data_IF_351569785935
#
_entry.id   IF_351569785935
#
_cell.length_a   1.000
_cell.length_b   1.000
_cell.length_c   1.000
_cell.angle_alpha   90.00
_cell.angle_beta   90.00
_cell.angle_gamma   90.00
#
_symmetry.space_group_name_H-M   'P 1'
#
loop_
_entity.id
_entity.type
_entity.pdbx_description
1 polymer ?
#
# COMPACT_ATOMS: atom_id res chain seq x y z
N UNK A 1 -8.49 9.73 13.75
CA UNK A 1 -8.00 10.73 13.44
C UNK A 1 -8.35 11.02 11.92
N UNK A 2 -8.90 11.98 11.61
CA UNK A 2 -9.07 12.42 10.17
C UNK A 2 -8.05 13.86 9.86
N UNK A 3 -6.86 13.27 9.07
CA UNK A 3 -6.10 14.90 8.71
C UNK A 3 -6.49 14.63 7.38
N UNK A 4 -7.03 16.52 7.51
CA UNK A 4 -7.26 16.85 6.21
C UNK A 4 -6.55 18.02 5.89
N UNK A 5 -6.64 18.39 4.32
CA UNK A 5 -6.01 19.27 4.11
C UNK A 5 -5.97 19.49 2.57
N UNK A 6 -5.01 20.23 1.55
CA UNK A 6 -5.06 20.21 0.31
C UNK A 6 -3.36 19.94 -0.40
N UNK A 7 -4.03 18.99 -1.77
CA UNK A 7 -2.71 19.01 -1.72
C UNK A 7 -2.75 19.37 -4.00
N UNK A 8 -2.16 19.82 -4.40
CA UNK A 8 -1.50 20.08 -5.62
C UNK A 8 -1.51 19.07 -6.41
N UNK A 9 -2.65 18.22 -7.24
CA UNK A 9 -2.65 17.32 -8.58
C UNK A 9 -0.87 17.72 -9.72
N UNK A 10 -0.83 17.10 -10.43
CA UNK A 10 0.00 16.72 -11.76
C UNK A 10 -0.57 17.99 -12.57
N UNK A 11 -2.10 17.90 -12.52
CA UNK A 11 -2.70 19.16 -13.39
C UNK A 11 -2.71 20.44 -12.81
N UNK A 12 -2.12 20.65 -11.97
CA UNK A 12 -2.70 21.95 -10.73
C UNK A 12 -3.85 22.26 -10.24
N UNK A 13 -4.29 21.36 -10.05
CA UNK A 13 -5.72 20.82 -9.43
C UNK A 13 -5.89 20.81 -7.98
N UNK A 14 -6.03 21.79 -7.51
CA UNK A 14 -6.45 21.73 -6.02
C UNK A 14 -7.31 20.23 -5.53
N UNK A 15 -6.73 19.59 -4.69
CA UNK A 15 -7.34 18.22 -3.74
C UNK A 15 -7.69 18.52 -2.78
N UNK A 16 -8.52 18.27 -2.34
CA UNK A 16 -9.30 17.63 -0.84
C UNK A 16 -8.18 16.31 -0.21
N UNK A 17 -7.59 16.34 0.87
CA UNK A 17 -6.81 15.10 1.19
C UNK A 17 -7.22 14.45 2.12
N UNK A 18 -7.79 13.59 2.63
CA UNK A 18 -8.05 13.11 4.35
C UNK A 18 -7.47 12.06 4.43
N UNK A 19 -6.79 11.86 5.04
CA UNK A 19 -5.68 10.43 5.32
C UNK A 19 -6.18 10.19 6.94
N UNK A 20 -6.66 8.72 6.88
CA UNK A 20 -7.34 8.55 8.25
C UNK A 20 -6.39 7.55 8.57
N UNK A 21 -6.48 7.74 10.01
CA UNK A 21 -5.14 7.43 11.17
C UNK A 21 -6.45 6.65 12.60
N UNK A 22 -5.87 5.15 12.39
CA UNK A 22 -6.41 4.80 13.74
C UNK A 22 -4.79 4.49 14.68
N UNK A 23 -5.02 4.31 15.65
CA UNK A 23 -3.82 4.41 16.43
C UNK A 23 -3.94 3.37 17.64
N UNK A 24 -3.82 2.18 17.86
CA UNK A 24 -3.85 1.03 19.09
C UNK A 24 -2.34 1.48 19.98
N UNK A 25 -2.62 2.05 21.41
CA UNK A 25 -1.67 1.99 22.71
C UNK A 25 -0.63 2.71 22.19
N UNK A 26 -1.69 3.96 21.81
CA UNK A 26 -1.21 5.45 21.72
C UNK A 26 0.18 6.33 22.34
N UNK A 27 0.27 5.96 23.47
CA UNK A 27 1.33 5.82 24.53
C UNK A 27 2.74 5.33 24.20
N UNK A 28 2.56 4.20 23.49
CA UNK A 28 3.63 3.15 22.93
C UNK A 28 4.73 3.69 22.42
N UNK A 29 5.99 3.81 22.76
CA UNK A 29 6.70 4.62 22.19
C UNK A 29 7.72 3.40 20.54
N UNK A 30 7.32 2.47 20.97
CA UNK A 30 7.36 0.80 20.11
C UNK A 30 6.61 0.55 19.29
N UNK A 31 6.54 0.97 17.82
CA UNK A 31 5.32 0.96 17.54
C UNK A 31 5.21 0.12 15.63
N UNK A 32 4.53 -0.08 15.50
CA UNK A 32 4.16 -0.60 13.66
C UNK A 32 3.07 0.22 12.99
N UNK A 33 4.20 0.27 11.77
CA UNK A 33 3.12 1.28 10.60
C UNK A 33 2.56 0.42 10.12
N UNK A 34 1.11 0.79 9.86
CA UNK A 34 0.64 -0.21 8.96
C UNK A 34 0.10 0.66 7.87
N UNK A 35 -0.27 0.28 6.42
CA UNK A 35 -0.76 1.17 5.73
C UNK A 35 -1.57 0.51 4.60
N UNK A 36 -2.31 1.29 3.40
CA UNK A 36 -2.61 1.29 2.09
C UNK A 36 -3.18 2.39 1.66
N UNK A 37 -3.62 3.04 0.69
CA UNK A 37 -4.17 3.66 -0.14
C UNK A 37 -5.95 3.59 0.27
N UNK A 38 -6.71 4.35 -0.14
CA UNK A 38 -7.84 3.97 -0.39
C UNK A 38 -8.85 5.22 -1.42
N UNK A 39 -8.09 6.23 -1.74
CA UNK A 39 -8.67 6.30 -3.01
C UNK A 39 -8.41 5.34 -4.42
N UNK A 40 -9.43 5.99 -5.83
CA UNK A 40 -9.44 4.98 -6.60
C UNK A 40 -9.16 6.20 -7.72
N UNK A 41 -8.41 5.56 -8.57
CA UNK A 41 -8.02 6.13 -10.33
C UNK A 41 -9.45 6.94 -10.51
N UNK A 42 -9.03 8.37 -11.12
CA UNK A 42 -10.22 8.98 -11.91
C UNK A 42 -10.42 8.21 -12.86
N UNK A 43 -9.26 7.84 -13.62
CA UNK A 43 -8.97 7.51 -14.76
C UNK A 43 -8.54 5.95 -15.37
N UNK A 44 -9.10 5.45 -16.47
CA UNK A 44 -8.83 4.17 -16.46
C UNK A 44 -7.81 4.30 -17.88
N UNK A 45 -6.52 4.49 -17.40
CA UNK A 45 -5.77 5.53 -18.60
C UNK A 45 -5.03 3.58 -19.04
N UNK A 46 -5.44 2.69 -18.71
CA UNK A 46 -5.35 1.60 -19.24
C UNK A 46 -5.97 0.83 -20.12
N UNK A 47 -7.47 1.33 -20.20
CA UNK A 47 -8.41 0.50 -21.25
C UNK A 47 -8.04 1.24 -22.93
N UNK A 48 -8.70 0.28 -23.72
CA UNK A 48 -8.94 0.57 -24.84
C UNK A 48 -10.09 1.81 -25.16
N UNK A 49 -10.97 1.64 -24.30
CA UNK A 49 -12.02 2.59 -24.39
C UNK A 49 -12.01 3.37 -23.46
N UNK A 50 -13.45 5.03 -23.38
CA UNK A 50 -13.47 5.06 -21.99
C UNK A 50 -12.28 5.69 -21.07
N UNK A 51 -11.44 5.87 -21.48
CA UNK A 51 -9.93 6.16 -20.92
C UNK A 51 -10.10 7.66 -19.55
N UNK A 52 -11.26 8.48 -19.64
CA UNK A 52 -11.39 9.11 -18.69
C UNK A 52 -12.43 9.24 -17.90
N UNK A 53 -13.13 7.87 -17.69
CA UNK A 53 -14.08 7.24 -16.54
C UNK A 53 -12.92 6.73 -15.36
N UNK A 54 -13.69 6.94 -14.37
CA UNK A 54 -12.96 6.16 -12.61
C UNK A 54 -13.00 4.53 -13.09
N UNK A 55 -11.84 4.34 -12.11
CA UNK A 55 -12.12 2.63 -11.97
C UNK A 55 -13.00 2.02 -10.81
N UNK A 56 -13.18 0.85 -10.37
CA UNK A 56 -13.92 0.63 -9.32
C UNK A 56 -12.70 0.49 -8.48
N UNK A 57 -11.77 0.16 -8.60
CA UNK A 57 -10.49 0.83 -7.64
C UNK A 57 -10.95 -1.02 -6.35
N UNK A 58 -11.34 -2.24 -6.76
CA UNK A 58 -11.55 -3.53 -5.97
C UNK A 58 -10.39 -3.87 -5.56
N UNK A 59 -9.12 -3.85 -6.42
CA UNK A 59 -8.05 -4.45 -6.05
C UNK A 59 -6.94 -3.13 -5.54
N UNK A 60 -6.92 -2.13 -6.48
CA UNK A 60 -6.28 -0.95 -6.09
C UNK A 60 -6.76 -0.06 -5.51
N UNK A 61 -6.40 -0.03 -3.75
CA UNK A 61 -6.70 0.51 -3.08
C UNK A 61 -8.01 -0.13 -2.25
N UNK A 62 -8.77 -0.87 -2.95
CA UNK A 62 -9.93 -1.71 -2.28
C UNK A 62 -9.24 -3.10 -1.23
N UNK A 63 -8.19 -3.76 -1.87
CA UNK A 63 -8.15 -4.90 -1.06
C UNK A 63 -6.39 -4.79 -0.03
N UNK A 64 -6.20 -3.61 -0.06
CA UNK A 64 -5.03 -3.30 0.78
C UNK A 64 -5.97 -2.78 2.22
N UNK A 65 -7.11 -2.11 2.28
CA UNK A 65 -7.88 -1.60 3.28
C UNK A 65 -8.82 -2.50 3.82
N UNK A 66 -9.30 -3.37 2.70
CA UNK A 66 -9.79 -4.33 2.97
C UNK A 66 -9.02 -5.37 4.59
N UNK A 67 -7.79 -5.80 4.11
CA UNK A 67 -7.56 -6.71 4.55
C UNK A 67 -6.60 -5.95 5.60
N UNK A 68 -6.57 -4.57 5.88
CA UNK A 68 -6.22 -4.28 7.15
C UNK A 68 -7.71 -3.54 8.04
N UNK A 69 -8.50 -3.50 7.86
CA UNK A 69 -9.98 -3.44 8.37
C UNK A 69 -10.13 -4.85 9.38
N UNK A 70 -10.21 -5.96 8.72
CA UNK A 70 -10.33 -7.28 9.31
C UNK A 70 -8.88 -7.58 10.11
N UNK A 71 -7.84 -6.83 10.20
CA UNK A 71 -6.48 -7.54 11.06
C UNK A 71 -6.85 -6.04 11.99
N UNK A 72 -7.49 -4.87 12.04
CA UNK A 72 -8.21 -4.31 12.51
C UNK A 72 -8.84 -4.37 13.76
N UNK A 73 -9.69 -5.06 13.24
CA UNK A 73 -11.18 -5.80 13.97
C UNK A 73 -10.27 -7.43 15.06
N UNK A 74 -9.35 -7.83 14.74
CA UNK A 74 -8.77 -8.73 15.79
C UNK A 74 -8.08 -8.12 16.40
N UNK A 75 -7.33 -6.65 16.51
CA UNK A 75 -6.74 -6.20 17.12
C UNK A 75 -7.70 -6.22 18.62
N UNK A 76 -8.97 -5.49 18.57
CA UNK A 76 -9.81 -5.57 19.82
C UNK A 76 -9.73 -6.93 20.46
N UNK A 77 -9.98 -7.81 19.75
CA UNK A 77 -9.90 -9.47 20.57
C UNK A 77 -8.69 -10.05 21.06
N UNK A 78 -7.82 -9.75 20.73
CA UNK A 78 -6.10 -9.90 21.28
C UNK A 78 -5.34 -9.00 20.61
N UNK A 79 -5.41 -7.83 21.37
CA UNK A 79 -4.51 -6.83 21.05
C UNK A 79 -2.61 -7.31 20.86
N UNK A 80 -2.14 -6.53 19.93
CA UNK A 80 -0.95 -6.86 19.78
C UNK A 80 0.35 -6.11 20.79
N UNK A 81 1.16 -6.93 21.01
CA UNK A 81 2.36 -6.34 22.43
C UNK A 81 2.68 -4.77 21.72
N UNK A 82 2.91 -4.53 20.29
CA UNK A 82 3.47 -3.13 20.41
C UNK A 82 2.08 -2.27 20.43
N UNK A 83 2.70 -0.82 20.20
CA UNK A 83 1.54 0.17 19.46
C UNK A 83 1.58 -0.02 17.94
N UNK A 84 0.25 0.24 17.59
CA UNK A 84 -0.40 -0.28 16.08
C UNK A 84 -0.33 1.02 15.65
N UNK A 85 -0.31 1.85 14.54
CA UNK A 85 -0.78 2.80 13.54
C UNK A 85 -1.22 2.06 12.30
N UNK A 86 -2.47 2.44 11.73
CA UNK A 86 -3.43 2.43 10.82
C UNK A 86 -3.09 3.36 10.05
N UNK A 87 -2.80 3.57 8.72
CA UNK A 87 -3.33 4.88 8.12
C UNK A 87 -3.63 4.42 6.96
N UNK A 88 -4.55 4.77 6.49
CA UNK A 88 -5.00 5.02 5.11
C UNK A 88 -4.41 6.14 4.40
N UNK A 89 -3.85 6.90 3.53
CA UNK A 89 -3.44 7.32 2.52
C UNK A 89 -4.41 7.77 1.66
N UNK A 90 -4.34 8.92 1.09
CA UNK A 90 -5.63 9.81 0.07
C UNK A 90 -5.11 10.20 -0.81
N UNK A 91 -5.77 10.00 -2.11
CA UNK A 91 -4.76 11.03 -3.70
C UNK A 91 -3.63 10.21 -3.79
N UNK A 92 -3.29 8.94 -3.45
CA UNK A 92 -2.56 7.81 -3.91
C UNK A 92 -1.93 8.43 -5.70
N UNK A 93 -3.36 7.46 -5.96
CA UNK A 93 -3.58 6.98 -7.46
C UNK A 93 -4.19 8.63 -8.53
N UNK A 94 -3.53 9.78 -8.03
CA UNK A 94 -4.57 10.64 -8.91
C UNK A 94 -3.18 11.53 -10.10
N UNK A 95 -2.21 10.50 -9.69
CA UNK A 95 -0.86 10.74 -10.79
C UNK A 95 -1.55 10.87 -12.03
N UNK A 96 0.27 11.72 -12.94
CA UNK A 96 -0.09 12.07 -14.48
C UNK A 96 -0.41 10.49 -15.05
N UNK A 97 -1.51 10.59 -15.98
CA UNK A 97 -2.36 9.16 -16.94
C UNK A 97 -1.09 9.44 -17.57
N UNK A 98 -1.06 8.22 -18.43
CA UNK A 98 -0.31 7.28 -19.13
C UNK A 98 -0.90 8.00 -20.35
N UNK A 99 0.70 9.08 -21.32
CA UNK A 99 0.32 9.96 -22.48
C UNK A 99 -0.36 11.59 -22.13
N UNK A 100 -0.52 11.75 -21.14
CA UNK A 100 -1.02 13.18 -21.15
C UNK A 100 0.34 14.07 -21.11
N UNK A 101 0.05 14.94 -21.74
CA UNK A 101 1.46 16.21 -22.48
C UNK A 101 1.42 17.04 -20.72
N UNK A 102 2.66 16.65 -19.90
CA UNK A 102 2.45 17.49 -18.83
C UNK A 102 3.93 17.70 -18.29
N UNK A 103 4.64 18.54 -17.45
CA UNK A 103 5.77 19.02 -16.79
C UNK A 103 6.24 17.80 -16.04
N UNK A 104 7.43 17.62 -16.72
CA UNK A 104 8.30 16.27 -16.05
C UNK A 104 7.71 14.68 -16.31
N UNK A 105 7.41 14.28 -17.45
CA UNK A 105 6.90 12.47 -17.83
C UNK A 105 7.70 11.64 -16.44
N UNK A 106 8.63 11.91 -16.06
CA UNK A 106 9.90 11.42 -14.91
C UNK A 106 9.62 11.38 -13.37
N UNK A 107 8.55 12.69 -13.03
CA UNK A 107 8.22 12.81 -11.54
C UNK A 107 7.04 12.16 -11.10
N UNK A 108 7.86 11.44 -10.04
CA UNK A 108 7.32 10.47 -9.59
C UNK A 108 6.54 11.30 -8.33
N UNK A 109 6.56 12.44 -8.43
CA UNK A 109 6.14 13.15 -7.21
C UNK A 109 4.81 13.21 -7.24
N UNK A 110 4.17 13.23 -8.17
CA UNK A 110 2.60 12.97 -8.59
C UNK A 110 1.79 12.18 -8.22
N UNK A 111 2.15 11.01 -7.55
CA UNK A 111 2.02 10.01 -7.29
C UNK A 111 1.74 10.22 -5.74
N UNK A 112 1.26 9.19 -4.87
CA UNK A 112 1.44 9.00 -3.03
C UNK A 112 0.98 10.49 -2.29
N UNK A 113 0.15 11.98 -3.17
CA UNK A 113 0.31 12.92 -2.32
C UNK A 113 -0.25 12.77 -0.73
N UNK A 114 -1.45 11.69 -0.31
CA UNK A 114 -1.18 11.24 0.73
C UNK A 114 -0.23 11.33 1.87
N UNK A 115 0.55 10.02 1.49
CA UNK A 115 1.43 9.91 2.26
C UNK A 115 2.51 10.77 1.79
N UNK A 116 2.74 11.74 0.70
CA UNK A 116 3.14 12.84 0.98
C UNK A 116 3.27 14.21 1.93
N UNK A 117 1.74 14.21 1.69
CA UNK A 117 0.90 15.21 2.64
C UNK A 117 1.22 14.79 4.37
N UNK A 118 1.39 13.68 4.52
CA UNK A 118 1.33 13.54 5.88
C UNK A 118 2.44 12.72 6.85
N UNK A 119 4.05 13.14 6.05
CA UNK A 119 5.04 12.83 6.07
C UNK A 119 5.50 14.59 6.26
N UNK A 120 5.48 15.41 5.57
CA UNK A 120 5.13 16.65 5.65
C UNK A 120 4.42 17.21 7.01
N UNK A 121 3.05 16.51 7.66
CA UNK A 121 1.86 17.11 8.57
C UNK A 121 2.39 16.11 9.20
N UNK A 122 2.84 15.65 9.98
CA UNK A 122 2.66 14.33 10.92
C UNK A 122 2.02 14.69 12.20
N UNK A 123 0.51 13.45 12.14
CA UNK A 123 -0.13 13.26 13.08
C UNK A 123 -0.12 13.41 14.90
N UNK A 124 1.17 13.01 14.92
CA UNK A 124 2.21 13.48 15.96
C UNK A 124 3.17 13.78 16.08
N UNK A 125 3.57 14.98 16.43
CA UNK A 125 4.71 15.81 16.32
C UNK A 125 6.11 14.74 16.38
N UNK A 126 7.05 14.43 15.78
CA UNK A 126 7.90 13.94 15.46
C UNK A 126 7.91 12.32 16.03
N UNK A 127 6.81 11.15 15.06
CA UNK A 127 6.28 10.42 14.77
C UNK A 127 7.22 9.76 14.15
N UNK A 128 7.56 8.39 14.73
CA UNK A 128 8.70 7.33 14.18
C UNK A 128 7.94 5.69 15.05
N UNK A 129 8.03 4.83 13.86
CA UNK A 129 8.00 3.62 13.96
C UNK A 129 8.94 2.42 13.95
N UNK A 130 9.01 1.46 14.32
CA UNK A 130 9.92 0.22 14.16
C UNK A 130 10.40 -0.11 12.78
N UNK A 131 8.87 -0.52 11.88
CA UNK A 131 9.18 -0.70 10.60
C UNK A 131 7.57 -0.34 10.19
N UNK A 132 7.18 -0.46 8.94
CA UNK A 132 6.13 -0.01 7.92
C UNK A 132 5.63 -0.97 7.16
N UNK A 133 4.58 -1.33 7.23
CA UNK A 133 4.21 -2.65 5.92
C UNK A 133 2.69 -1.55 4.82
N UNK A 134 3.13 -1.67 3.50
CA UNK A 134 2.26 -1.14 2.77
C UNK A 134 1.25 -3.06 1.97
N UNK A 135 0.23 -2.39 1.62
CA UNK A 135 -0.63 -3.32 1.44
C UNK A 135 -0.95 -2.51 0.01
N UNK A 136 -0.94 -3.11 -0.96
CA UNK A 136 -0.98 -2.31 -2.53
C UNK A 136 -1.53 -3.90 -3.36
N UNK A 137 -2.90 -3.61 -3.84
CA UNK A 137 -3.06 -4.60 -5.06
C UNK A 137 -3.03 -6.47 -4.58
N UNK A 138 -3.54 -6.37 -3.58
CA UNK A 138 -3.61 -8.08 -2.65
C UNK A 138 -4.16 -8.55 -2.56
N UNK A 139 -5.53 -8.51 -3.47
CA UNK A 139 -6.99 -8.97 -3.86
C UNK A 139 -6.63 -9.70 -4.88
N UNK A 140 -6.08 -9.72 -5.90
CA UNK A 140 -6.40 -10.78 -7.09
C UNK A 140 -6.20 -12.28 -7.01
N UNK A 141 -7.15 -12.99 -7.87
CA UNK A 141 -6.89 -14.35 -8.27
C UNK A 141 -5.42 -15.07 -8.13
N UNK A 142 -4.98 -16.01 -7.90
CA UNK A 142 -3.70 -16.58 -7.63
C UNK A 142 -2.57 -15.38 -7.57
N UNK A 143 -2.57 -14.32 -7.14
CA UNK A 143 -1.55 -12.72 -6.83
C UNK A 143 -0.71 -13.71 -6.46
N UNK A 144 0.76 -13.51 -6.73
CA UNK A 144 1.83 -13.23 -6.31
C UNK A 144 2.81 -12.30 -5.93
N UNK A 145 3.11 -12.32 -4.74
CA UNK A 145 4.08 -11.14 -4.25
C UNK A 145 5.67 -11.52 -4.16
N UNK A 146 6.14 -10.35 -5.36
CA UNK A 146 7.59 -10.94 -5.07
C UNK A 146 8.55 -10.04 -4.17
N UNK A 147 9.67 -9.93 -3.79
CA UNK A 147 10.48 -8.97 -2.96
C UNK A 147 10.69 -7.54 -3.81
N UNK A 148 9.89 -6.84 -3.89
CA UNK A 148 9.97 -5.39 -4.29
C UNK A 148 11.67 -4.87 -4.03
N UNK A 149 11.70 -4.14 -4.93
CA UNK A 149 13.40 -3.83 -4.88
C UNK A 149 13.69 -2.22 -3.97
N UNK A 150 12.17 -1.52 -3.68
CA UNK A 150 13.03 -0.79 -2.62
C UNK A 150 12.46 -1.00 -1.60
N UNK A 151 11.76 -1.65 -1.42
CA UNK A 151 11.64 -2.74 0.42
C UNK A 151 12.92 -3.52 0.67
N UNK A 152 13.59 -3.91 -0.63
CA UNK A 152 14.57 -4.93 -0.80
C UNK A 152 16.03 -3.71 0.00
N UNK A 153 16.29 -2.31 -0.94
CA UNK A 153 16.97 -1.40 -0.43
C UNK A 153 16.44 -0.82 0.79
N UNK A 154 15.38 -0.37 1.32
CA UNK A 154 15.09 0.31 2.64
C UNK A 154 15.00 -0.83 3.99
N UNK A 155 14.37 -1.93 3.67
CA UNK A 155 13.75 -2.71 5.00
C UNK A 155 14.31 -4.54 4.65
N UNK A 156 15.25 -4.81 3.73
CA UNK A 156 15.20 -6.38 3.68
C UNK A 156 14.79 -7.24 5.14
N UNK A 157 15.50 -6.91 6.27
CA UNK A 157 14.85 -7.07 7.29
C UNK A 157 13.42 -7.76 7.38
N UNK A 158 12.55 -6.87 7.28
CA UNK A 158 11.68 -6.73 7.20
C UNK A 158 10.94 -7.52 5.93
N UNK A 159 11.56 -7.48 4.60
CA UNK A 159 11.04 -8.17 3.69
C UNK A 159 10.87 -9.72 4.03
N UNK A 160 12.78 -10.15 4.73
CA UNK A 160 12.69 -11.51 4.88
C UNK A 160 12.05 -11.81 6.41
N UNK A 161 11.47 -11.16 6.64
CA UNK A 161 10.97 -11.18 8.36
C UNK A 161 9.34 -12.02 7.57
N UNK A 162 8.67 -11.16 6.43
CA UNK A 162 7.28 -11.27 5.96
C UNK A 162 7.57 -12.59 5.62
N UNK A 163 8.58 -12.50 4.14
CA UNK A 163 8.53 -13.99 3.48
C UNK A 163 8.64 -15.02 4.28
N UNK A 164 9.68 -15.06 5.12
CA UNK A 164 9.62 -16.44 6.01
C UNK A 164 8.59 -16.85 7.08
N UNK A 165 7.88 -15.69 7.13
CA UNK A 165 6.67 -15.69 8.27
C UNK A 165 5.47 -16.41 7.02
N UNK A 166 5.62 -16.12 5.98
CA UNK A 166 4.38 -16.44 4.36
C UNK A 166 4.86 -18.16 4.55
N UNK A 167 5.81 -18.37 4.03
CA UNK A 167 6.40 -19.64 3.72
C UNK A 167 6.33 -20.79 4.90
N UNK A 168 6.72 -20.19 6.21
CA UNK A 168 5.73 -21.14 7.35
C UNK A 168 4.40 -21.94 7.39
N UNK A 169 3.85 -20.55 7.01
CA UNK A 169 2.79 -20.47 6.98
C UNK A 169 1.69 -21.65 6.20
N UNK A 170 2.45 -21.88 4.98
CA UNK A 170 2.24 -22.51 3.41
C UNK A 170 1.86 -21.74 2.47
N UNK A 171 2.06 -20.31 2.27
CA UNK A 171 2.26 -18.98 1.45
C UNK A 171 3.06 -19.11 0.99
N UNK A 172 4.40 -20.03 0.58
CA UNK A 172 5.47 -19.85 -0.08
C UNK A 172 5.04 -19.77 -1.80
N UNK A 173 4.01 -20.44 -2.23
CA UNK A 173 3.40 -21.01 -3.73
C UNK A 173 2.93 -18.74 -3.88
N UNK A 174 3.07 -18.01 -2.99
CA UNK A 174 2.37 -16.71 -2.95
C UNK A 174 3.34 -15.30 -2.70
N UNK A 175 3.92 -15.75 -1.81
CA UNK A 175 5.18 -15.08 -1.20
C UNK A 175 6.36 -15.42 -1.93
N UNK A 176 6.52 -15.26 -3.06
CA UNK A 176 7.90 -15.86 -3.64
C UNK A 176 9.75 -15.17 -3.65
N UNK A 177 10.40 -15.66 -2.84
CA UNK A 177 11.62 -15.73 -2.66
C UNK A 177 12.48 -14.83 -3.34
N UNK A 178 11.83 -13.98 -4.49
CA UNK A 178 12.67 -13.26 -5.72
C UNK A 178 12.73 -11.99 -5.87
N UNK A 179 13.92 -11.21 -6.05
CA UNK A 179 13.52 -9.79 -6.22
C UNK A 179 13.24 -9.23 -7.25
N UNK A 180 11.93 -8.64 -7.63
CA UNK A 180 12.01 -7.53 -8.70
C UNK A 180 12.05 -6.15 -9.20
N UNK A 181 12.58 -5.67 -9.85
CA UNK A 181 12.73 -4.46 -9.84
C UNK A 181 11.45 -3.32 -10.46
N UNK A 182 10.63 -4.22 -10.27
CA UNK A 182 8.88 -3.29 -10.88
C UNK A 182 7.94 -2.84 -9.73
N UNK A 183 7.39 -1.94 -10.24
CA UNK A 183 6.28 -1.47 -9.04
C UNK A 183 6.39 -0.08 -9.27
N UNK A 184 7.61 0.93 -9.61
CA UNK A 184 7.59 1.82 -9.82
C UNK A 184 7.80 2.63 -8.10
N UNK A 185 7.20 4.38 -7.67
CA UNK A 185 7.54 4.39 -6.56
C UNK A 185 5.63 4.52 -5.96
N UNK A 186 5.54 3.93 -4.90
CA UNK A 186 4.79 3.87 -4.06
C UNK A 186 4.47 4.66 -2.82
N UNK A 187 3.96 4.63 -2.07
CA UNK A 187 3.72 5.09 -0.47
C UNK A 187 4.85 4.88 0.49
N UNK A 188 5.67 3.40 0.37
CA UNK A 188 6.71 3.06 1.29
C UNK A 188 7.26 3.76 0.32
N UNK A 189 7.29 4.06 -0.27
CA UNK A 189 9.01 4.96 -0.57
C UNK A 189 8.98 6.52 -0.33
N UNK A 190 8.09 7.20 -0.51
CA UNK A 190 7.99 8.29 0.36
C UNK A 190 7.96 8.51 1.69
N UNK A 191 7.54 7.30 2.80
CA UNK A 191 7.76 7.34 4.43
C UNK A 191 9.02 6.91 4.50
N UNK A 192 9.77 5.92 3.64
CA UNK A 192 10.94 5.47 3.72
C UNK A 192 12.43 6.83 3.57
N UNK A 193 12.14 7.35 2.23
CA UNK A 193 12.58 8.73 2.05
C UNK A 193 12.75 9.77 2.90
N UNK A 194 11.33 9.84 3.77
CA UNK A 194 11.23 11.43 4.37
C UNK A 194 10.92 10.99 5.85
N UNK A 195 10.84 9.95 6.04
CA UNK A 195 10.74 9.57 7.85
C UNK A 195 11.81 8.57 8.13
N UNK A 196 12.03 7.63 7.20
CA UNK A 196 13.42 6.81 7.46
C UNK A 196 12.83 5.89 8.20
N UNK A 197 11.39 5.89 8.16
CA UNK A 197 11.12 4.29 8.76
C UNK A 197 11.16 3.40 7.69
N UNK A 198 11.90 2.36 8.33
CA UNK A 198 11.85 0.83 6.96
C UNK A 198 10.60 0.25 6.75
N UNK A 199 10.18 0.62 5.56
CA UNK A 199 8.37 0.23 5.46
C UNK A 199 9.06 -0.71 4.12
N UNK A 200 8.18 -1.99 3.86
CA UNK A 200 8.07 -2.41 2.50
C UNK A 200 6.63 -2.51 1.77
N UNK A 201 6.91 -2.85 0.67
CA UNK A 201 5.45 -2.65 0.31
C UNK A 201 5.19 -4.34 -0.56
N UNK A 202 3.77 -4.62 0.21
CA UNK A 202 3.20 -6.57 -0.13
C UNK A 202 2.35 -5.93 -1.52
N UNK A 203 3.17 -6.04 -2.80
CA UNK A 203 2.20 -5.91 -3.87
C UNK A 203 2.38 -6.95 -4.92
N UNK A 204 1.25 -7.29 -6.00
CA UNK A 204 1.33 -8.03 -6.93
C UNK A 204 2.14 -7.69 -7.69
N UNK A 205 2.95 -9.14 -8.30
CA UNK A 205 3.61 -9.22 -9.80
C UNK A 205 3.37 -10.05 -10.77
N UNK A 206 2.99 -9.65 -11.65
CA UNK A 206 2.46 -9.92 -12.65
C UNK A 206 3.04 -10.77 -13.67
N UNK A 207 3.65 -11.90 -14.29
CA UNK A 207 4.54 -12.07 -15.11
C UNK A 207 4.13 -12.56 -16.23
N UNK A 208 2.98 -12.83 -16.89
CA UNK A 208 2.40 -12.39 -17.96
C UNK A 208 2.84 -10.97 -19.01
N UNK A 209 2.58 -9.82 -17.31
CA UNK A 209 2.58 -8.90 -18.19
C UNK A 209 3.95 -8.19 -17.64
N UNK A 210 4.90 -8.63 -17.11
CA UNK A 210 6.01 -8.25 -16.99
C UNK A 210 5.86 -7.45 -15.83
N UNK A 211 4.54 -6.96 -15.36
CA UNK A 211 3.82 -5.76 -14.39
C UNK A 211 3.26 -5.81 -13.39
N UNK A 212 2.05 -4.67 -13.41
CA UNK A 212 1.02 -5.25 -12.77
C UNK A 212 0.03 -6.43 -13.40
N UNK A 213 -1.25 -6.50 -12.36
CA UNK A 213 -2.27 -7.49 -12.98
C UNK A 213 -2.32 -6.66 -14.07
N UNK A 214 -3.30 -7.61 -14.90
CA UNK A 214 -3.91 -7.32 -16.35
C UNK A 214 -5.26 -6.37 -16.32
N UNK A 215 -5.74 -6.13 -14.95
CA UNK A 215 -6.72 -5.06 -14.72
C UNK A 215 -6.61 -3.56 -14.09
N UNK A 216 -5.09 -3.65 -13.86
CA UNK A 216 -4.94 -2.70 -13.10
C UNK A 216 -4.64 -0.93 -13.92
N UNK A 217 -5.43 -0.18 -13.12
CA UNK A 217 -5.98 0.94 -13.81
C UNK A 217 -6.51 0.92 -15.42
N UNK A 218 -7.16 -0.09 -15.21
CA UNK A 218 -8.70 -0.40 -16.08
C UNK A 218 -10.11 -0.19 -15.53
N UNK A 219 -11.13 -0.69 -16.40
CA UNK A 219 -12.68 -1.08 -15.71
C UNK A 219 -12.76 -2.71 -15.34
N UNK A 220 -11.92 -3.39 -14.92
CA UNK A 220 -11.85 -4.81 -15.05
C UNK A 220 -10.98 -4.96 -13.38
N UNK A 221 -10.89 -3.66 -12.93
CA UNK A 221 -10.51 -3.93 -11.41
C UNK A 221 -11.51 -3.38 -10.57
N UNK A 222 -12.39 -4.54 -10.70
CA UNK A 222 -13.75 -4.48 -10.31
C UNK A 222 -13.64 -5.95 -9.19
N UNK A 223 -14.68 -6.04 -8.61
CA UNK A 223 -15.13 -7.49 -7.54
C UNK A 223 -14.92 -8.73 -8.08
N UNK A 224 -14.87 -9.30 -9.32
CA UNK A 224 -14.73 -10.19 -10.40
C UNK A 224 -12.98 -11.28 -10.08
N UNK A 225 -12.24 -9.86 -10.21
CA UNK A 225 -11.00 -10.03 -9.66
C UNK A 225 -10.24 -10.44 -8.68
N UNK A 226 -11.52 -10.15 -7.39
CA UNK A 226 -10.85 -10.20 -6.16
C UNK A 226 -10.69 -11.74 -5.59
N UNK A 227 -9.87 -12.70 -5.21
CA UNK A 227 -10.49 -13.96 -4.29
C UNK A 227 -9.82 -13.82 -3.18
N UNK A 228 -11.11 -14.80 -2.27
CA UNK A 228 -10.63 -14.62 -0.73
C UNK A 228 -9.38 -15.35 -0.57
N UNK A 229 -9.21 -16.17 -1.31
CA UNK A 229 -7.70 -17.06 -0.78
C UNK A 229 -6.81 -16.05 -0.86
N UNK A 230 -6.39 -15.45 -1.56
CA UNK A 230 -5.16 -14.33 -1.50
C UNK A 230 -5.42 -13.02 -0.39
N UNK A 231 -6.37 -12.61 -0.31
CA UNK A 231 -6.77 -12.02 0.41
C UNK A 231 -6.56 -13.07 1.95
N UNK A 232 -6.81 -13.96 1.85
CA UNK A 232 -6.45 -14.73 3.53
C UNK A 232 -5.26 -15.12 3.43
N UNK A 233 -4.08 -15.66 2.52
CA UNK A 233 -2.74 -15.74 2.60
C UNK A 233 -1.84 -14.36 2.69
N UNK A 234 -2.83 -12.62 2.60
CA UNK A 234 -1.90 -12.13 3.08
C UNK A 234 -2.18 -11.58 4.60
N UNK A 235 -3.36 -11.52 4.72
CA UNK A 235 -4.31 -11.12 6.07
C UNK A 235 -3.35 -11.80 6.87
N UNK A 236 -3.62 -13.42 6.89
CA UNK A 236 -2.86 -14.13 7.85
C UNK A 236 -1.12 -14.41 8.27
N UNK A 237 -0.64 -13.78 6.92
CA UNK A 237 0.62 -13.34 7.10
C UNK A 237 1.39 -12.01 8.05
N UNK A 238 0.26 -11.50 7.69
CA UNK A 238 0.95 -9.77 8.38
C UNK A 238 0.36 -10.05 9.85
N UNK A 239 -0.66 -10.40 10.17
CA UNK A 239 -1.20 -10.65 11.85
C UNK A 239 -0.11 -11.58 12.27
N UNK A 240 0.16 -12.60 11.86
CA UNK A 240 1.09 -13.93 12.35
C UNK A 240 2.47 -13.04 12.81
N UNK A 241 3.05 -12.14 11.72
CA UNK A 241 4.16 -11.03 11.50
C UNK A 241 3.74 -10.35 12.67
N UNK A 242 2.59 -9.42 12.92
CA UNK A 242 2.35 -8.26 14.08
C UNK A 242 2.26 -9.28 15.41
N UNK A 243 1.87 -9.95 15.64
CA UNK A 243 1.66 -10.84 17.17
C UNK A 243 2.96 -11.72 17.43
N UNK A 244 4.05 -11.99 16.42
CA UNK A 244 5.00 -12.17 17.12
C UNK A 244 6.22 -11.34 17.40
N UNK A 245 5.78 -9.96 17.18
CA UNK A 245 6.91 -8.69 17.65
C UNK A 245 6.57 -8.81 19.38
N UNK A 246 7.78 -8.39 19.94
CA UNK A 246 7.73 -8.46 21.06
C UNK A 246 9.07 -7.06 21.22
#
# INVERSE_FOLDING_TARGET
IEQQGTVKAFNGQQLPVRNIIASWKPEAEDRLLLFAHWDTRPFADKDLDRKNEPIDGANDGGSGVGVWLEVARHFAEAPPALGIDLIFFDVEDYGQPSGAMGVDQASSDTWCLGSQYWTRNLHVPGYTARYGILLDMVGARDARFYQEAISMRYAPHVVRKVWRTAEALGHGDRFIPEVKLFVGTDDHDVVNRRLRIPSIDIIEYHEGTNGFHPSWHTHDDSMDVIDRTTLQAVGRTVMEVIWKER
#
